data_IF_148997837427
#
_entry.id   IF_148997837427
#
_cell.length_a   1.000
_cell.length_b   1.000
_cell.length_c   1.000
_cell.angle_alpha   90.00
_cell.angle_beta   90.00
_cell.angle_gamma   90.00
#
_symmetry.space_group_name_H-M   'P 1'
#
loop_
_entity.id
_entity.type
_entity.pdbx_description
1 polymer ?
#
# COMPACT_ATOMS: atom_id res chain seq x y z
N UNK A 1 -12.54 10.76 3.52
CA UNK A 1 -13.76 10.01 2.33
C UNK A 1 -12.50 9.75 0.72
N UNK A 2 -12.47 9.37 0.04
CA UNK A 2 -12.01 9.44 -0.96
C UNK A 2 -12.65 10.27 -2.33
N UNK A 3 -11.57 10.86 -3.03
CA UNK A 3 -11.67 12.06 -3.75
C UNK A 3 -11.03 12.02 -4.97
N UNK A 4 -11.48 12.05 -6.61
CA UNK A 4 -10.87 12.27 -7.75
C UNK A 4 -10.62 13.36 -7.91
N UNK A 5 -9.73 13.61 -9.21
CA UNK A 5 -9.26 14.86 -9.86
C UNK A 5 -8.81 14.52 -11.24
N UNK A 6 -8.98 14.94 -12.51
CA UNK A 6 -8.93 14.67 -13.53
C UNK A 6 -7.89 15.93 -14.35
N UNK A 7 -8.16 16.88 -13.89
CA UNK A 7 -8.05 17.96 -13.95
C UNK A 7 -6.16 18.71 -13.43
N UNK A 8 -4.98 17.62 -12.50
CA UNK A 8 -3.94 17.82 -12.17
C UNK A 8 -4.15 18.29 -11.00
N UNK A 9 -5.22 18.20 -10.10
CA UNK A 9 -5.98 18.25 -8.64
C UNK A 9 -5.63 19.88 -8.65
N UNK A 10 -6.69 20.67 -9.75
CA UNK A 10 -7.10 22.02 -9.75
C UNK A 10 -8.71 21.56 -9.24
N UNK A 11 -9.43 21.08 -9.27
CA UNK A 11 -10.86 20.60 -9.02
C UNK A 11 -10.75 19.42 -8.24
N UNK A 12 -11.81 18.52 -7.47
CA UNK A 12 -12.06 17.44 -7.05
C UNK A 12 -13.49 17.25 -6.83
N UNK A 13 -13.54 15.66 -6.96
CA UNK A 13 -14.70 15.41 -6.76
C UNK A 13 -15.20 14.05 -5.86
N UNK A 14 -16.08 13.79 -4.97
CA UNK A 14 -16.01 12.68 -3.93
C UNK A 14 -16.71 11.56 -4.67
N UNK A 15 -15.80 10.74 -4.39
CA UNK A 15 -16.20 9.27 -5.32
C UNK A 15 -16.54 8.50 -4.04
N UNK A 16 -16.48 9.01 -3.02
CA UNK A 16 -16.36 7.64 -1.75
C UNK A 16 -18.34 7.23 -1.70
N UNK A 17 -19.21 7.53 -2.54
CA UNK A 17 -20.62 6.94 -2.69
C UNK A 17 -20.46 6.13 -4.39
N UNK A 18 -20.06 5.79 -4.58
CA UNK A 18 -19.37 5.66 -6.03
C UNK A 18 -20.29 3.86 -5.54
N UNK A 19 -20.47 3.43 -6.37
CA UNK A 19 -21.36 2.12 -6.74
C UNK A 19 -20.02 1.11 -6.25
N UNK A 20 -20.78 -0.06 -4.96
CA UNK A 20 -19.34 -0.98 -4.54
C UNK A 20 -18.97 -0.53 -3.43
N UNK A 21 -18.45 0.74 -3.22
CA UNK A 21 -18.23 1.15 -1.81
C UNK A 21 -19.48 0.76 -0.40
N UNK A 22 -18.73 0.99 0.79
CA UNK A 22 -19.62 0.83 1.86
C UNK A 22 -20.28 2.03 2.02
N UNK A 23 -21.19 2.05 2.71
CA UNK A 23 -21.82 3.47 3.58
C UNK A 23 -21.16 3.44 4.91
N UNK A 24 -21.64 4.65 5.63
CA UNK A 24 -20.99 4.79 6.74
C UNK A 24 -19.99 5.37 6.80
N UNK A 25 -19.22 5.90 8.53
CA UNK A 25 -18.52 6.58 8.49
C UNK A 25 -17.41 5.62 8.48
N UNK A 26 -16.08 6.23 7.55
CA UNK A 26 -15.08 6.18 7.38
C UNK A 26 -13.68 6.47 8.11
N UNK A 27 -12.78 5.33 8.32
CA UNK A 27 -11.74 5.47 9.16
C UNK A 27 -10.61 5.89 8.27
N UNK A 28 -9.66 5.42 8.32
CA UNK A 28 -8.48 5.86 7.67
C UNK A 28 -8.51 4.91 6.32
N UNK A 29 -8.45 5.49 4.59
CA UNK A 29 -8.33 5.09 3.97
C UNK A 29 -7.02 4.91 3.23
N UNK A 30 -6.34 3.71 2.51
CA UNK A 30 -5.05 3.74 1.57
C UNK A 30 -5.84 3.35 0.36
N UNK A 31 -5.06 3.80 -0.72
CA UNK A 31 -5.53 4.04 -2.28
C UNK A 31 -4.08 3.70 -3.15
N UNK A 32 -4.12 3.11 -3.57
CA UNK A 32 -2.96 2.88 -5.22
C UNK A 32 -3.36 2.68 -6.62
N UNK A 33 -2.70 3.08 -7.19
CA UNK A 33 -3.15 2.65 -8.78
C UNK A 33 -2.41 1.08 -9.00
N UNK A 34 -2.61 0.82 -10.26
CA UNK A 34 -2.41 -0.35 -10.91
C UNK A 34 -0.65 0.86 -11.75
N UNK A 35 0.23 0.53 -11.92
CA UNK A 35 0.90 1.67 -12.78
C UNK A 35 1.10 1.09 -14.29
N UNK A 36 0.93 -0.56 -14.19
CA UNK A 36 0.79 -1.29 -15.35
C UNK A 36 -0.83 -0.93 -16.01
N UNK A 37 -2.09 -0.67 -15.64
CA UNK A 37 -2.99 -0.43 -15.62
C UNK A 37 -3.80 1.16 -15.12
N UNK A 38 -3.74 1.65 -15.21
CA UNK A 38 -4.32 3.17 -15.00
C UNK A 38 -6.03 3.16 -14.48
N UNK A 39 -6.39 2.51 -15.02
CA UNK A 39 -7.93 2.33 -14.94
C UNK A 39 -8.14 1.21 -13.50
N UNK A 40 -6.89 0.45 -13.45
CA UNK A 40 -6.95 -0.80 -12.16
C UNK A 40 -6.59 0.38 -10.78
N UNK A 41 -7.53 0.34 -9.88
CA UNK A 41 -7.34 1.46 -8.55
C UNK A 41 -7.55 0.42 -7.41
N UNK A 42 -6.92 0.33 -6.53
CA UNK A 42 -7.50 -0.58 -5.15
C UNK A 42 -7.12 0.52 -3.90
N UNK A 43 -8.23 0.30 -3.11
CA UNK A 43 -8.61 1.11 -1.95
C UNK A 43 -9.17 0.13 -0.58
N UNK A 44 -8.21 0.27 0.06
CA UNK A 44 -8.57 -0.43 1.38
C UNK A 44 -9.26 0.41 2.49
N UNK A 45 -9.94 -0.08 2.96
CA UNK A 45 -10.57 0.92 4.19
C UNK A 45 -10.92 0.21 5.32
N UNK A 46 -11.08 1.16 6.37
CA UNK A 46 -11.47 1.42 7.78
C UNK A 46 -12.66 1.55 7.78
N UNK A 47 -13.84 0.48 7.85
CA UNK A 47 -15.40 0.93 7.63
C UNK A 47 -15.66 -0.58 8.44
N UNK A 48 -16.46 -0.47 8.95
CA UNK A 48 -17.58 -1.78 9.47
C UNK A 48 -17.71 -3.06 8.62
N UNK A 49 -17.86 -2.77 7.29
CA UNK A 49 -18.00 -3.41 6.16
C UNK A 49 -17.09 -3.00 5.16
N UNK A 50 -15.67 -2.53 5.97
CA UNK A 50 -14.16 -2.40 5.13
C UNK A 50 -13.97 -3.83 4.85
N UNK A 51 -12.74 -2.98 4.00
CA UNK A 51 -11.78 -4.32 3.29
C UNK A 51 -11.20 -3.90 2.08
N UNK A 52 -10.68 -4.76 1.29
CA UNK A 52 -9.81 -3.95 0.01
C UNK A 52 -10.92 -4.12 -1.38
N UNK A 53 -10.78 -3.35 -1.69
CA UNK A 53 -11.71 -2.95 -2.97
C UNK A 53 -10.80 -2.73 -4.09
N UNK A 54 -11.34 -3.14 -5.46
CA UNK A 54 -10.92 -2.70 -6.49
C UNK A 54 -11.92 -2.14 -7.68
N UNK A 55 -11.30 -1.43 -8.14
CA UNK A 55 -11.91 -0.89 -9.86
C UNK A 55 -10.63 -1.36 -10.77
N UNK A 56 -11.98 -1.50 -11.58
CA UNK A 56 -11.21 -1.55 -13.28
C UNK A 56 -11.92 -0.90 -14.02
N UNK A 57 -12.14 0.09 -13.79
CA UNK A 57 -12.91 1.82 -14.70
C UNK A 57 -12.20 3.36 -13.85
N UNK A 58 -11.27 2.98 -13.57
CA UNK A 58 -10.78 4.36 -13.12
C UNK A 58 -11.47 5.16 -11.70
N UNK A 59 -11.87 4.20 -11.49
CA UNK A 59 -12.87 4.50 -9.54
C UNK A 59 -14.25 4.81 -10.20
N UNK A 60 -15.11 4.17 -11.13
CA UNK A 60 -16.63 4.75 -11.75
C UNK A 60 -17.37 3.62 -11.07
N UNK A 61 -16.98 2.43 -10.61
CA UNK A 61 -17.39 1.50 -9.66
C UNK A 61 -16.23 0.45 -8.76
N UNK A 62 -16.93 -0.41 -8.21
CA UNK A 62 -15.68 -0.63 -6.83
C UNK A 62 -16.41 -2.34 -6.77
N UNK A 63 -15.67 -3.16 -6.37
CA UNK A 63 -15.74 -4.91 -5.66
C UNK A 63 -15.04 -4.86 -4.65
N UNK A 64 -15.57 -5.53 -3.63
CA UNK A 64 -15.30 -5.87 -2.38
C UNK A 64 -14.46 -7.20 -2.73
N UNK A 65 -13.12 -6.96 -2.87
CA UNK A 65 -12.23 -8.06 -3.29
C UNK A 65 -11.86 -9.15 -2.02
N UNK A 66 -11.73 -8.56 -0.86
CA UNK A 66 -10.92 -9.39 0.82
C UNK A 66 -11.95 -8.28 1.58
N UNK A 67 -12.40 -8.86 2.73
CA UNK A 67 -12.91 -8.60 3.76
C UNK A 67 -12.22 -9.21 5.32
N UNK A 68 -10.85 -9.75 4.52
CA UNK A 68 -10.06 -10.72 5.90
C UNK A 68 -9.69 -9.52 6.57
N UNK A 69 -9.54 -9.86 7.71
CA UNK A 69 -8.90 -8.79 8.65
C UNK A 69 -7.70 -9.00 8.80
N UNK A 70 -7.15 -9.78 8.06
CA UNK A 70 -5.31 -9.93 8.13
C UNK A 70 -4.61 -9.08 7.97
N UNK A 71 -5.32 -8.27 6.45
CA UNK A 71 -4.96 -7.51 5.25
C UNK A 71 -4.95 -5.92 6.29
N UNK A 72 -5.72 -5.85 7.42
CA UNK A 72 -6.48 -4.45 8.19
C UNK A 72 -6.11 -4.66 9.37
N UNK A 73 -5.71 -5.37 9.98
CA UNK A 73 -4.99 -5.10 11.70
C UNK A 73 -4.66 -3.97 11.69
N UNK A 74 -5.23 -3.02 12.97
CA UNK A 74 -5.08 -1.81 13.53
C UNK A 74 -5.24 -1.09 12.33
N UNK A 75 -6.37 -1.23 11.78
CA UNK A 75 -6.98 -0.30 10.08
C UNK A 75 -6.76 0.99 10.51
N UNK A 76 -6.66 1.66 11.78
CA UNK A 76 -6.09 3.13 12.14
C UNK A 76 -4.81 3.58 12.29
N UNK A 77 -4.46 2.61 11.87
CA UNK A 77 -2.75 2.53 11.52
C UNK A 77 -2.03 2.75 10.64
N UNK A 78 -2.42 1.13 9.99
CA UNK A 78 -1.86 0.64 8.91
C UNK A 78 -2.57 0.76 7.75
N UNK A 79 -3.28 1.07 7.47
CA UNK A 79 -4.16 1.15 6.17
C UNK A 79 -3.44 1.34 5.18
N UNK A 80 -2.72 0.39 4.60
CA UNK A 80 -1.81 0.95 2.88
C UNK A 80 -1.87 0.00 1.83
N UNK A 81 -1.94 0.22 0.97
CA UNK A 81 -1.95 -0.72 -0.23
C UNK A 81 -0.59 -0.47 -1.10
N UNK A 82 -0.18 -1.10 -1.73
CA UNK A 82 1.13 -1.33 -2.93
C UNK A 82 0.46 -2.12 -4.28
N UNK A 83 0.69 -1.77 -4.98
CA UNK A 83 0.88 -2.70 -6.72
C UNK A 83 1.75 -2.72 -6.78
N UNK A 84 2.58 -4.01 -7.47
CA UNK A 84 3.65 -3.99 -8.38
C UNK A 84 3.44 -3.20 -9.55
N UNK A 85 4.69 -2.72 -10.28
CA UNK A 85 4.61 -1.80 -11.01
C UNK A 85 4.40 -2.22 -12.33
N UNK A 86 4.90 -3.68 -12.16
CA UNK A 86 4.24 -4.65 -13.79
C UNK A 86 3.25 -5.48 -14.12
N UNK A 87 2.84 -5.90 -12.93
CA UNK A 87 1.91 -6.54 -12.64
C UNK A 87 0.66 -5.84 -11.46
N UNK A 88 -0.40 -5.75 -12.27
CA UNK A 88 -1.69 -5.50 -11.54
C UNK A 88 -2.33 -6.24 -10.60
N UNK A 89 -2.20 -7.43 -11.17
CA UNK A 89 -2.79 -8.70 -9.83
C UNK A 89 -1.99 -8.88 -8.68
N UNK A 90 -0.96 -7.99 -8.46
CA UNK A 90 0.24 -8.50 -8.05
C UNK A 90 0.43 -7.21 -6.34
N UNK A 91 -0.43 -7.58 -5.70
CA UNK A 91 -1.22 -6.30 -4.32
C UNK A 91 -0.53 -6.45 -3.28
N UNK A 92 -0.15 -5.36 -2.42
CA UNK A 92 0.64 -5.59 -1.00
C UNK A 92 0.05 -5.32 -0.06
N UNK A 93 -0.62 -5.57 0.90
CA UNK A 93 -1.34 -4.90 2.25
C UNK A 93 0.03 -5.21 3.57
N UNK A 94 1.14 -4.24 3.35
CA UNK A 94 1.77 -4.52 4.63
C UNK A 94 1.39 -3.64 5.79
N UNK A 95 0.96 -4.73 7.09
CA UNK A 95 0.76 -4.33 8.30
C UNK A 95 1.16 -5.00 9.51
N UNK A 96 0.07 -5.26 10.59
CA UNK A 96 1.27 -6.21 11.31
C UNK A 96 2.33 -7.41 10.96
N UNK A 97 1.31 -7.94 9.86
CA UNK A 97 2.09 -9.05 8.99
C UNK A 97 2.00 -8.62 7.61
N UNK A 98 3.30 -8.81 6.63
CA UNK A 98 3.76 -8.44 5.59
C UNK A 98 2.23 -9.49 4.34
N UNK A 99 1.81 -8.57 4.58
CA UNK A 99 0.20 -9.60 3.45
C UNK A 99 0.50 -8.88 2.19
N UNK A 100 0.39 -9.86 1.55
CA UNK A 100 0.24 -10.44 -0.52
C UNK A 100 -0.62 -11.07 -1.06
N UNK A 101 -1.45 -10.61 -2.05
CA UNK A 101 -2.22 -10.93 -3.07
C UNK A 101 -1.49 -11.23 -4.77
N UNK A 102 -1.42 -12.27 -5.08
CA UNK A 102 -1.16 -12.70 -7.14
C UNK A 102 -2.43 -12.47 -7.50
N UNK A 103 -3.82 -12.87 -7.12
CA UNK A 103 -4.93 -12.62 -7.81
C UNK A 103 -6.01 -11.17 -7.81
N UNK A 104 -5.15 -10.75 -7.54
CA UNK A 104 -6.20 -9.06 -7.88
C UNK A 104 -6.45 -8.82 -6.49
N UNK A 105 -6.10 -9.30 -5.10
CA UNK A 105 -6.59 -8.91 -4.16
C UNK A 105 -8.03 -9.79 -3.48
N UNK A 106 -7.88 -11.24 -3.93
CA UNK A 106 -9.23 -12.35 -3.49
C UNK A 106 -8.60 -13.21 -2.41
N UNK A 107 -7.25 -13.43 -2.59
CA UNK A 107 -6.98 -14.30 -1.43
C UNK A 107 -5.45 -13.71 -0.97
N UNK A 108 -4.82 -13.73 -0.01
CA UNK A 108 -3.72 -13.17 0.68
C UNK A 108 -3.21 -14.11 1.53
N UNK A 109 -2.00 -14.22 0.92
CA UNK A 109 -0.86 -15.01 1.63
C UNK A 109 -0.04 -14.06 2.62
N UNK A 110 1.00 -14.81 3.79
CA UNK A 110 1.62 -13.36 4.47
C UNK A 110 3.39 -13.82 3.98
N UNK A 111 3.82 -12.80 3.70
CA UNK A 111 5.30 -12.63 3.18
C UNK A 111 5.98 -12.89 4.22
N UNK A 112 7.02 -13.96 4.69
CA UNK A 112 7.80 -13.88 5.58
C UNK A 112 8.72 -13.01 5.38
N UNK A 113 9.07 -11.76 6.13
CA UNK A 113 9.77 -10.76 6.54
C UNK A 113 11.34 -10.86 8.13
N UNK A 114 12.00 -10.11 8.16
CA UNK A 114 13.08 -10.63 9.27
C UNK A 114 12.23 -9.63 10.41
N UNK A 115 11.42 -8.93 10.71
CA UNK A 115 10.54 -8.51 11.61
C UNK A 115 8.98 -8.10 10.91
N UNK A 116 8.14 -7.85 12.08
CA UNK A 116 6.31 -7.40 12.19
C UNK A 116 6.47 -6.05 11.81
N UNK A 117 5.29 -5.79 11.99
CA UNK A 117 4.82 -4.30 12.35
C UNK A 117 5.50 -3.14 11.02
N UNK A 118 4.92 -3.56 9.75
CA UNK A 118 5.17 -2.97 8.49
C UNK A 118 4.71 -1.57 8.08
N UNK A 119 5.09 -0.56 7.85
CA UNK A 119 4.78 0.47 7.78
C UNK A 119 5.04 1.34 6.50
N UNK A 120 5.87 0.62 5.50
CA UNK A 120 5.75 1.28 4.43
C UNK A 120 6.44 0.19 3.74
N UNK A 121 6.36 0.58 1.97
CA UNK A 121 7.09 -0.66 1.09
C UNK A 121 7.40 0.14 -0.41
N UNK A 122 8.62 0.18 -0.73
CA UNK A 122 9.07 0.58 -1.70
C UNK A 122 9.25 -0.35 -2.87
N UNK A 123 8.70 -0.10 -3.73
CA UNK A 123 8.69 -1.61 -5.41
C UNK A 123 9.68 -0.81 -6.41
N UNK A 124 10.73 -1.01 -6.91
CA UNK A 124 11.08 -0.51 -7.94
C UNK A 124 10.51 -0.36 -9.03
N UNK A 125 10.00 0.39 -9.87
CA UNK A 125 9.55 0.59 -10.81
C UNK A 125 9.95 -0.15 -12.42
N UNK A 126 11.42 0.08 -12.39
CA UNK A 126 11.98 -0.95 -13.43
C UNK A 126 11.82 -2.40 -13.01
N UNK A 127 12.44 -2.74 -11.75
CA UNK A 127 12.47 -4.06 -11.58
C UNK A 127 11.77 -4.58 -10.14
N UNK A 128 10.70 -5.13 -10.27
CA UNK A 128 9.71 -5.10 -9.47
C UNK A 128 9.77 -6.42 -8.07
N UNK A 129 11.09 -6.93 -8.79
CA UNK A 129 11.78 -8.01 -7.58
C UNK A 129 12.70 -7.04 -6.77
N UNK A 130 13.07 -5.94 -6.84
CA UNK A 130 13.61 -5.13 -6.15
C UNK A 130 12.87 -4.22 -5.03
N UNK A 131 12.62 -4.35 -3.57
CA UNK A 131 12.34 -3.92 -2.98
C UNK A 131 12.36 -3.71 -1.36
N UNK A 132 12.25 -2.60 -1.09
CA UNK A 132 12.54 -2.08 0.79
C UNK A 132 11.17 -1.98 1.61
N UNK A 133 11.18 -2.66 2.23
CA UNK A 133 10.24 -2.63 3.33
C UNK A 133 10.58 -1.79 4.65
N UNK A 134 10.16 -1.12 5.17
CA UNK A 134 9.81 -0.70 6.82
C UNK A 134 9.29 -1.21 7.36
N UNK A 135 9.43 -1.58 8.74
CA UNK A 135 9.15 -2.04 9.82
C UNK A 135 9.53 -1.67 11.20
N UNK A 136 8.89 -1.81 12.36
CA UNK A 136 9.95 -1.77 13.89
C UNK A 136 10.98 -1.78 13.94
N UNK A 137 11.91 -2.86 13.36
CA UNK A 137 13.16 -3.20 13.11
C UNK A 137 13.81 -2.13 12.53
N UNK A 138 13.30 -1.40 11.86
CA UNK A 138 14.27 -1.14 10.54
C UNK A 138 13.52 -0.70 9.05
N UNK A 139 14.54 -0.68 8.05
CA UNK A 139 14.31 -1.12 6.74
C UNK A 139 15.09 -2.49 6.44
N UNK A 140 14.23 -3.38 5.34
CA UNK A 140 15.16 -4.40 4.55
C UNK A 140 14.67 -4.45 2.91
N UNK A 141 15.94 -4.59 3.06
CA UNK A 141 16.22 -4.78 1.43
C UNK A 141 15.68 -6.64 0.26
N UNK A 142 14.72 -6.73 -0.50
CA UNK A 142 15.09 -7.66 -1.56
C UNK A 142 15.11 -7.33 -2.38
N UNK A 143 15.87 -8.34 -3.41
CA UNK A 143 16.16 -8.46 -4.78
C UNK A 143 15.88 -9.76 -5.45
N UNK A 144 14.60 -10.61 -4.95
CA UNK A 144 14.15 -11.68 -5.44
C UNK A 144 12.56 -11.55 -5.36
N UNK A 145 12.03 -10.28 -4.64
CA UNK A 145 10.47 -10.15 -4.71
C UNK A 145 9.93 -10.77 -3.43
N UNK A 146 10.84 -10.37 -2.54
CA UNK A 146 10.44 -10.64 -1.52
C UNK A 146 10.43 -12.10 -0.49
N UNK A 147 11.45 -12.95 -1.63
CA UNK A 147 11.86 -14.47 -1.32
C UNK A 147 12.81 -14.35 -0.03
N UNK A 148 14.01 -13.64 0.40
CA UNK A 148 14.75 -13.53 0.38
C UNK A 148 14.97 -11.48 1.23
N UNK A 149 15.48 -11.24 2.48
CA UNK A 149 15.78 -10.00 2.88
C UNK A 149 16.98 -9.99 3.73
N UNK A 150 17.06 -8.65 3.23
CA UNK A 150 18.79 -8.16 4.33
C UNK A 150 18.14 -8.55 5.49
N UNK A 151 19.25 -8.53 6.67
CA UNK A 151 19.20 -8.20 8.06
C UNK A 151 18.94 -6.77 8.13
N UNK A 152 18.09 -6.57 9.50
CA UNK A 152 17.86 -4.84 9.91
C UNK A 152 18.83 -5.10 11.06
N UNK A 153 19.81 -6.13 11.85
CA UNK A 153 20.47 -5.87 12.57
C UNK A 153 21.85 -4.75 12.71
N UNK A 154 22.03 -4.79 11.54
CA UNK A 154 23.09 -3.53 10.77
C UNK A 154 23.06 -2.47 10.33
N UNK A 155 21.79 -1.99 11.24
CA UNK A 155 21.48 -0.32 10.96
C UNK A 155 21.59 0.57 12.02
N UNK A 156 22.39 1.44 12.15
CA UNK A 156 22.38 2.44 12.56
C UNK A 156 20.92 3.63 13.04
N UNK A 157 20.14 2.87 13.46
CA UNK A 157 18.91 3.40 13.55
C UNK A 157 18.31 4.29 14.54
N UNK A 158 17.66 5.29 14.31
CA UNK A 158 16.32 6.11 15.71
C UNK A 158 15.24 6.15 14.67
N UNK A 159 13.91 6.05 15.86
CA UNK A 159 12.90 6.12 15.13
C UNK A 159 12.27 7.99 14.63
N UNK A 160 12.12 7.31 13.38
CA UNK A 160 11.42 8.50 12.47
C UNK A 160 9.98 8.29 12.31
N UNK A 161 9.42 9.28 12.16
CA UNK A 161 8.03 9.26 11.55
C UNK A 161 7.58 9.78 10.24
N UNK A 162 8.66 10.63 10.36
CA UNK A 162 8.68 11.16 8.88
C UNK A 162 10.42 11.43 8.84
N UNK A 163 10.24 11.42 7.11
CA UNK A 163 11.53 11.86 6.66
C UNK A 163 11.55 12.63 5.57
N UNK A 164 12.36 13.65 4.63
CA UNK A 164 12.05 13.89 3.32
C UNK A 164 13.69 14.54 3.25
N UNK A 165 13.91 14.65 1.87
CA UNK A 165 15.23 14.68 1.48
C UNK A 165 14.73 16.40 0.73
N UNK A 166 15.62 16.58 0.34
CA UNK A 166 16.36 17.69 -0.53
C UNK A 166 16.87 17.62 -1.85
N UNK A 167 16.67 18.22 -2.69
CA UNK A 167 17.47 18.55 -4.45
C UNK A 167 18.74 18.49 -4.49
N UNK A 168 19.58 18.73 -3.56
CA UNK A 168 21.12 18.80 -3.55
C UNK A 168 21.76 18.07 -3.79
N UNK A 169 22.93 17.96 -4.56
CA UNK A 169 23.67 16.57 -4.21
C UNK A 169 25.10 16.98 -3.64
N UNK A 170 25.16 16.39 -2.66
CA UNK A 170 24.89 14.90 -2.08
C UNK A 170 23.20 15.38 -1.33
N UNK A 171 22.15 15.15 -1.64
CA UNK A 171 21.14 15.35 -0.58
C UNK A 171 21.45 15.24 0.68
N UNK A 172 20.68 16.36 1.64
CA UNK A 172 20.16 16.17 2.70
C UNK A 172 18.83 15.20 3.43
N UNK A 173 19.11 14.64 4.55
CA UNK A 173 18.11 14.24 4.86
C UNK A 173 17.22 14.89 6.06
N UNK A 174 16.19 15.03 6.01
CA UNK A 174 15.38 16.09 7.67
C UNK A 174 14.63 15.16 8.00
N UNK A 175 14.51 14.50 9.04
CA UNK A 175 13.49 13.68 10.11
C UNK A 175 13.48 14.00 11.29
#
# INVERSE_FOLDING_TARGET
GLYKSTDGGETWINVSAKKGLPKGVWGIVGVAFAPSNPERIYTILENANGGLFRSDDAGETWQLMSGDNNIRQRAWYYSKVFVNQKNPDLVYCPNVNFMYSRDGGRTFLSLRTPHGDHHDLWIDPENGNRMIVADDGGAQVSFDGGANWSTYMNQPTGQFYRVTTDNSFPYRILG
#
